data_IF_391178881924
#
_entry.id   IF_391178881924
#
_cell.length_a   1.000
_cell.length_b   1.000
_cell.length_c   1.000
_cell.angle_alpha   90.00
_cell.angle_beta   90.00
_cell.angle_gamma   90.00
#
_symmetry.space_group_name_H-M   'P 1'
#
loop_
_entity.id
_entity.type
_entity.pdbx_description
1 polymer ?
#
# COMPACT_ATOMS: atom_id res chain seq x y z
N UNK A 1 -8.93 -19.73 10.42
CA UNK A 1 -8.84 -19.12 11.35
C UNK A 1 -7.89 -19.25 12.40
N UNK A 2 -7.74 -20.25 12.97
CA UNK A 2 -6.79 -20.86 14.51
C UNK A 2 -5.31 -20.82 13.95
N UNK A 3 -5.20 -20.62 12.61
CA UNK A 3 -3.79 -20.90 12.16
C UNK A 3 -3.50 -19.01 11.81
N UNK A 4 -4.38 -18.23 11.67
CA UNK A 4 -4.37 -16.43 11.45
C UNK A 4 -4.10 -16.03 12.91
N UNK A 5 -4.90 -16.39 14.05
CA UNK A 5 -5.41 -16.00 14.97
C UNK A 5 -3.62 -16.19 15.86
N UNK A 6 -3.11 -17.80 15.54
CA UNK A 6 -1.80 -17.98 16.48
C UNK A 6 -0.77 -17.53 15.76
N UNK A 7 -0.97 -17.29 14.17
CA UNK A 7 0.29 -16.31 13.60
C UNK A 7 0.11 -15.00 13.96
N UNK A 8 -0.83 -14.48 14.50
CA UNK A 8 -1.09 -12.98 14.73
C UNK A 8 -0.45 -12.55 16.39
N UNK A 9 -0.53 -13.95 16.97
CA UNK A 9 -0.20 -13.52 18.88
C UNK A 9 1.57 -14.00 18.74
N UNK A 10 2.54 -14.66 17.77
CA UNK A 10 3.38 -14.84 17.76
C UNK A 10 3.95 -13.88 17.16
N UNK A 11 3.65 -13.08 16.42
CA UNK A 11 4.15 -12.11 15.39
C UNK A 11 3.92 -10.66 16.88
N UNK A 12 2.80 -10.92 17.05
CA UNK A 12 3.33 -9.75 18.57
C UNK A 12 3.75 -9.74 19.61
N UNK A 13 4.42 -11.12 20.29
CA UNK A 13 5.09 -11.15 21.39
C UNK A 13 6.54 -11.26 20.67
N UNK A 14 6.72 -11.18 18.89
CA UNK A 14 8.20 -10.53 19.01
C UNK A 14 7.94 -8.53 18.67
N UNK A 15 6.60 -8.13 18.11
CA UNK A 15 7.43 -7.07 16.98
C UNK A 15 5.55 -5.82 17.83
N UNK A 16 5.07 -6.42 18.89
CA UNK A 16 4.00 -5.29 19.41
C UNK A 16 3.98 -4.13 19.16
N UNK A 17 5.16 -3.79 19.39
CA UNK A 17 5.37 -1.65 19.30
C UNK A 17 5.53 -1.16 17.69
N UNK A 18 5.59 -2.04 17.03
CA UNK A 18 6.12 -2.22 15.70
C UNK A 18 4.29 -1.69 15.08
N UNK A 19 3.40 -3.33 15.12
CA UNK A 19 2.82 -2.91 15.31
C UNK A 19 1.60 -2.35 15.17
N UNK A 20 1.76 -1.72 16.38
CA UNK A 20 0.84 -1.14 17.41
C UNK A 20 0.94 0.50 16.79
N UNK A 21 2.04 0.60 16.87
CA UNK A 21 2.50 2.11 16.01
C UNK A 21 2.21 2.60 14.52
N UNK A 22 1.65 1.31 14.56
CA UNK A 22 1.47 1.23 12.52
C UNK A 22 -0.36 1.71 12.73
N UNK A 23 -1.13 1.35 13.48
CA UNK A 23 -2.41 1.81 13.85
C UNK A 23 -2.82 2.93 13.60
N UNK A 24 -2.75 3.88 13.85
CA UNK A 24 -2.64 5.14 13.90
C UNK A 24 -2.81 5.73 12.63
N UNK A 25 -1.89 5.05 12.16
CA UNK A 25 -1.70 5.57 10.62
C UNK A 25 -2.40 5.21 9.51
N UNK A 26 -3.02 3.97 9.94
CA UNK A 26 -3.78 2.98 8.83
C UNK A 26 -5.08 3.62 9.03
N UNK A 27 -5.42 4.36 10.18
CA UNK A 27 -6.85 5.51 10.75
C UNK A 27 -6.67 6.55 10.03
N UNK A 28 -5.83 6.99 9.98
CA UNK A 28 -5.86 8.71 9.65
C UNK A 28 -5.80 9.17 11.27
N UNK A 29 -5.51 8.61 12.04
CA UNK A 29 -5.36 9.06 13.81
C UNK A 29 -3.85 9.85 14.06
N UNK A 30 -3.06 9.50 13.51
CA UNK A 30 -1.53 9.72 13.40
C UNK A 30 -1.25 11.48 14.35
N UNK A 31 -1.69 11.98 13.79
CA UNK A 31 -1.81 13.16 14.61
C UNK A 31 -2.62 13.47 16.33
N UNK A 32 -2.68 12.47 16.96
CA UNK A 32 -3.24 12.00 18.71
C UNK A 32 -1.60 11.49 18.90
N UNK A 33 -1.12 11.16 17.98
CA UNK A 33 0.64 10.44 18.28
C UNK A 33 1.52 11.33 18.37
N UNK A 34 1.53 11.83 16.77
CA UNK A 34 2.50 12.41 15.83
C UNK A 34 2.67 13.74 16.02
N UNK A 35 1.38 14.62 16.50
CA UNK A 35 1.07 16.26 16.26
C UNK A 35 0.93 16.21 14.89
N UNK A 36 1.81 17.40 15.01
CA UNK A 36 1.62 17.85 13.45
C UNK A 36 1.91 17.26 11.87
N UNK A 37 2.87 16.59 12.45
CA UNK A 37 3.54 15.66 11.46
C UNK A 37 2.77 14.12 11.03
N UNK A 38 1.43 14.08 12.16
CA UNK A 38 0.88 13.15 11.91
C UNK A 38 -0.25 13.41 11.23
N UNK A 39 -1.18 14.64 11.07
CA UNK A 39 -2.41 15.26 10.98
C UNK A 39 -1.68 15.42 9.33
N UNK A 40 -1.02 15.41 8.86
CA UNK A 40 -0.13 15.69 7.48
C UNK A 40 -0.67 14.13 6.80
N UNK A 41 -0.20 13.32 7.34
CA UNK A 41 -0.86 11.77 6.80
C UNK A 41 -1.97 11.49 7.48
N UNK A 42 -2.38 11.92 8.14
CA UNK A 42 -4.05 12.29 8.32
C UNK A 42 -5.08 12.46 7.47
N UNK A 43 -4.49 13.79 6.83
CA UNK A 43 -4.97 14.46 5.84
C UNK A 43 -4.85 13.60 4.77
N UNK A 44 -3.82 13.02 4.37
CA UNK A 44 -3.89 11.94 3.07
C UNK A 44 -4.99 11.06 2.80
N UNK A 45 -4.40 10.49 4.06
CA UNK A 45 -5.16 9.20 4.08
C UNK A 45 -7.39 9.57 3.99
N UNK A 46 -7.34 10.38 4.70
CA UNK A 46 -8.98 10.66 4.37
C UNK A 46 -9.26 11.54 2.93
N UNK A 47 -8.45 12.08 2.93
CA UNK A 47 -8.33 12.89 1.41
C UNK A 47 -8.52 11.83 0.05
N UNK A 48 -7.71 10.75 0.04
CA UNK A 48 -7.55 9.55 -0.45
C UNK A 48 -9.47 9.11 -0.47
N UNK A 49 -10.26 9.21 0.41
CA UNK A 49 -11.33 8.18 0.55
C UNK A 49 -11.02 7.08 0.95
N UNK A 50 -10.00 6.77 1.68
CA UNK A 50 -9.68 4.96 1.24
C UNK A 50 -10.44 4.54 2.32
N UNK A 51 -11.19 4.64 3.89
CA UNK A 51 -11.95 4.44 4.14
C UNK A 51 -13.35 4.29 4.07
N UNK A 52 -13.91 5.52 3.13
CA UNK A 52 -14.95 5.36 2.72
C UNK A 52 -15.34 3.98 1.75
N UNK A 53 -13.91 4.02 0.53
CA UNK A 53 -14.27 3.05 0.11
C UNK A 53 -14.04 1.61 0.12
N UNK A 54 -13.67 0.86 1.36
CA UNK A 54 -13.23 0.04 2.20
C UNK A 54 -14.07 -0.21 3.15
N UNK A 55 -14.80 0.75 3.50
CA UNK A 55 -16.18 0.63 4.10
C UNK A 55 -17.40 -0.31 3.51
N UNK A 56 -17.55 0.53 2.39
CA UNK A 56 -18.46 0.32 1.08
C UNK A 56 -17.87 -1.51 0.46
N UNK A 57 -16.93 -1.57 0.41
CA UNK A 57 -16.55 -2.49 -0.17
C UNK A 57 -16.26 -4.17 0.30
N UNK A 58 -15.70 -3.89 1.31
CA UNK A 58 -14.98 -5.22 2.52
C UNK A 58 -16.05 -6.21 2.58
N UNK A 59 -17.20 -6.17 2.26
CA UNK A 59 -18.16 -7.25 2.61
C UNK A 59 -18.28 -7.99 0.93
N UNK A 60 -18.51 -7.06 0.48
CA UNK A 60 -18.87 -7.59 -1.13
C UNK A 60 -17.20 -7.86 -2.27
N UNK A 61 -16.35 -7.38 -2.28
CA UNK A 61 -15.30 -7.29 -2.92
C UNK A 61 -14.05 -8.63 -1.96
N UNK A 62 -13.70 -8.41 -1.03
CA UNK A 62 -13.37 -9.41 0.34
C UNK A 62 -14.02 -10.81 -0.04
N UNK A 63 -13.36 -12.02 -0.20
CA UNK A 63 -14.09 -13.45 -0.24
C UNK A 63 -14.38 -13.97 1.18
N UNK A 64 -15.11 -14.71 1.74
CA UNK A 64 -15.72 -14.89 2.65
C UNK A 64 -14.12 -15.33 3.63
N UNK A 65 -13.68 -15.83 3.27
CA UNK A 65 -12.44 -16.88 3.25
C UNK A 65 -11.25 -16.16 3.85
N UNK A 66 -11.00 -15.00 3.02
CA UNK A 66 -10.31 -13.59 3.67
C UNK A 66 -10.57 -12.99 4.40
N UNK A 67 -11.94 -12.66 4.59
CA UNK A 67 -12.85 -12.36 5.81
C UNK A 67 -11.99 -12.48 7.13
N UNK A 68 -12.73 -14.05 6.98
CA UNK A 68 -12.54 -15.37 8.21
C UNK A 68 -11.18 -14.78 8.65
N UNK A 69 -10.19 -15.16 8.07
CA UNK A 69 -8.59 -15.12 8.07
C UNK A 69 -8.07 -13.98 8.63
N UNK A 70 -8.83 -12.76 8.20
CA UNK A 70 -8.22 -11.14 8.73
C UNK A 70 -8.76 -11.10 10.10
N UNK A 71 -10.11 -11.82 10.91
CA UNK A 71 -10.91 -10.83 11.25
C UNK A 71 -9.99 -12.00 12.47
N UNK A 72 -9.67 -13.34 12.35
CA UNK A 72 -9.12 -14.22 13.37
C UNK A 72 -7.49 -13.78 13.66
N UNK A 73 -6.68 -13.11 12.65
CA UNK A 73 -5.48 -12.39 13.00
C UNK A 73 -6.07 -11.26 14.06
N UNK A 74 -7.14 -10.21 13.66
CA UNK A 74 -7.15 -9.35 14.69
C UNK A 74 -7.35 -9.53 15.99
N UNK A 75 -7.94 -10.67 16.13
CA UNK A 75 -8.50 -11.51 17.27
C UNK A 75 -7.21 -11.70 17.97
N UNK A 76 -6.34 -12.30 17.53
CA UNK A 76 -5.03 -12.77 17.40
C UNK A 76 -4.49 -11.99 18.92
N UNK A 77 -3.87 -10.58 18.13
CA UNK A 77 -3.50 -9.53 17.88
C UNK A 77 -4.49 -8.96 19.37
N UNK A 78 -5.58 -8.60 19.30
CA UNK A 78 -5.99 -7.83 20.71
C UNK A 78 -6.17 -9.01 22.02
N UNK A 79 -6.57 -10.31 21.85
CA UNK A 79 -5.94 -11.25 22.83
C UNK A 79 -4.33 -11.41 23.36
N UNK A 80 -3.42 -11.00 22.30
CA UNK A 80 -1.71 -10.73 23.07
C UNK A 80 -2.03 -9.51 24.00
N UNK A 81 -2.73 -8.24 23.18
CA UNK A 81 -3.14 -7.17 23.57
C UNK A 81 -4.03 -7.38 25.36
N UNK A 82 -5.17 -8.14 25.07
CA UNK A 82 -5.64 -8.27 26.72
C UNK A 82 -5.24 -9.27 27.77
N UNK A 83 -3.70 -9.89 27.30
CA UNK A 83 -3.14 -10.99 28.08
C UNK A 83 -1.69 -9.53 28.46
N UNK A 84 -0.98 -8.76 28.22
CA UNK A 84 -0.05 -7.82 28.10
C UNK A 84 -0.60 -6.54 28.43
N UNK A 85 -1.55 -5.84 28.99
CA UNK A 85 -2.06 -4.70 29.35
C UNK A 85 -1.03 -3.69 29.64
N UNK A 86 0.09 -4.18 30.46
CA UNK A 86 1.42 -3.61 30.58
C UNK A 86 2.03 -2.89 29.53
N UNK A 87 1.95 -3.71 28.53
CA UNK A 87 2.98 -3.55 27.27
C UNK A 87 2.29 -2.22 25.81
N UNK A 88 1.02 -2.24 26.03
CA UNK A 88 0.01 -1.71 24.89
C UNK A 88 -0.82 -0.45 25.60
N UNK A 89 -0.69 0.19 24.43
CA UNK A 89 -1.77 1.54 24.42
C UNK A 89 -2.99 1.15 23.87
N UNK A 90 -3.79 1.39 25.04
CA UNK A 90 -4.98 1.17 25.34
C UNK A 90 -5.73 1.80 24.16
N UNK A 91 -5.47 3.26 23.94
CA UNK A 91 -6.23 4.11 23.07
C UNK A 91 -6.10 3.88 21.61
N UNK A 92 -5.18 2.92 21.65
CA UNK A 92 -5.00 2.01 19.92
C UNK A 92 -5.86 1.34 19.27
N UNK A 93 -6.35 1.07 20.69
CA UNK A 93 -7.35 -0.69 20.78
C UNK A 93 -8.80 -0.48 20.53
N UNK A 94 -9.63 -2.04 20.25
CA UNK A 94 -9.18 -2.74 19.72
C UNK A 94 -9.16 -2.48 18.27
N UNK A 95 -7.49 -3.39 17.68
CA UNK A 95 -7.21 -3.17 16.06
C UNK A 95 -8.44 -4.35 15.42
N UNK A 96 -8.64 -3.76 14.54
CA UNK A 96 -9.79 -4.18 13.64
C UNK A 96 -9.24 -4.52 12.08
N UNK A 97 -10.18 -5.80 11.83
CA UNK A 97 -9.80 -6.69 10.94
C UNK A 97 -9.81 -5.39 9.50
N UNK A 98 -10.47 -4.57 9.34
CA UNK A 98 -10.47 -3.11 8.61
C UNK A 98 -8.90 -2.98 8.52
N UNK A 99 -8.55 -2.39 9.91
CA UNK A 99 -6.94 -1.72 9.95
C UNK A 99 -5.71 -2.57 9.14
N UNK A 100 -6.31 -3.60 9.36
CA UNK A 100 -5.17 -4.87 8.70
C UNK A 100 -5.24 -4.24 6.96
N UNK A 101 -6.37 -4.79 6.18
CA UNK A 101 -6.43 -4.70 4.91
C UNK A 101 -6.11 -3.26 4.68
N UNK A 102 -6.52 -1.98 5.87
CA UNK A 102 -6.44 -0.36 5.23
C UNK A 102 -4.42 -0.33 5.03
N UNK A 103 -4.00 -1.12 5.94
CA UNK A 103 -2.37 -1.06 6.02
C UNK A 103 -1.80 -1.45 4.35
N UNK A 104 -2.78 -2.81 4.26
CA UNK A 104 -2.01 -3.08 2.77
C UNK A 104 -2.47 -2.08 1.49
N UNK A 105 -3.71 -1.63 1.90
CA UNK A 105 -3.87 -0.37 0.74
C UNK A 105 -2.97 0.82 0.34
N UNK A 106 -2.57 1.31 2.15
CA UNK A 106 -1.67 2.46 2.46
C UNK A 106 -0.47 1.72 1.73
N UNK A 107 0.42 0.82 1.97
CA UNK A 107 1.71 -0.13 1.90
C UNK A 107 1.49 -0.11 0.46
N UNK A 108 1.07 -0.21 -0.35
CA UNK A 108 0.68 -0.23 -1.55
C UNK A 108 0.75 0.89 -2.92
N UNK A 109 0.35 2.16 -2.15
CA UNK A 109 0.51 3.42 -2.34
C UNK A 109 2.04 3.62 -2.63
N UNK A 110 2.95 3.47 -1.11
CA UNK A 110 4.40 4.00 -0.96
C UNK A 110 5.25 3.10 -2.19
N UNK A 111 4.80 1.93 -2.58
CA UNK A 111 5.61 1.35 -3.35
C UNK A 111 6.23 2.02 -4.86
N UNK A 112 4.96 2.49 -5.41
CA UNK A 112 5.53 3.52 -6.79
C UNK A 112 5.36 4.69 -6.79
N UNK A 113 5.79 5.53 -5.38
CA UNK A 113 6.29 6.60 -6.13
C UNK A 113 4.90 7.84 -5.11
N UNK A 114 3.86 7.28 -5.09
CA UNK A 114 2.58 8.14 -5.05
C UNK A 114 2.95 9.42 -4.03
N UNK A 115 3.70 9.40 -2.78
CA UNK A 115 4.48 10.24 -1.98
C UNK A 115 4.97 11.42 -2.75
N UNK A 116 5.93 11.16 -3.33
CA UNK A 116 6.73 11.63 -4.77
C UNK A 116 5.48 12.86 -5.12
N UNK A 117 4.82 12.64 -5.93
CA UNK A 117 3.94 13.15 -6.76
C UNK A 117 2.90 14.11 -5.64
N UNK A 118 2.51 13.43 -4.47
CA UNK A 118 2.07 14.35 -3.68
C UNK A 118 3.05 15.76 -2.76
N UNK A 119 4.19 15.65 -2.67
CA UNK A 119 5.55 16.28 -2.56
C UNK A 119 5.54 17.56 -3.41
N UNK A 120 5.91 17.14 -5.04
CA UNK A 120 5.76 17.93 -6.23
C UNK A 120 4.11 18.92 -5.94
N UNK A 121 3.13 18.44 -5.57
CA UNK A 121 2.09 19.59 -5.82
C UNK A 121 2.05 20.42 -4.90
N UNK A 122 2.74 20.05 -3.91
CA UNK A 122 3.08 21.15 -2.66
C UNK A 122 4.43 21.68 -2.73
N UNK A 123 5.18 22.08 -3.45
CA UNK A 123 6.15 22.87 -4.10
C UNK A 123 5.67 24.05 -4.39
N UNK A 124 6.45 25.13 -4.53
CA UNK A 124 5.87 26.42 -4.80
C UNK A 124 5.77 26.92 -6.26
N UNK A 125 6.18 25.90 -6.88
CA UNK A 125 5.78 26.15 -8.28
C UNK A 125 4.41 25.15 -9.16
N UNK A 126 4.07 26.24 -10.11
CA UNK A 126 2.87 25.79 -10.83
C UNK A 126 3.37 24.54 -11.04
N UNK A 127 2.56 23.61 -11.49
CA UNK A 127 2.36 22.67 -12.83
C UNK A 127 2.03 22.64 -14.12
N UNK A 128 2.44 22.41 -14.98
CA UNK A 128 2.22 22.81 -16.37
C UNK A 128 1.79 21.14 -17.17
N UNK A 129 0.71 21.48 -17.67
CA UNK A 129 0.49 20.01 -18.55
C UNK A 129 1.44 20.05 -20.10
N UNK A 130 1.83 18.76 -20.17
CA UNK A 130 2.72 18.24 -21.18
C UNK A 130 2.88 18.88 -22.35
N UNK A 131 1.64 19.72 -22.31
CA UNK A 131 2.17 20.09 -24.02
C UNK A 131 2.06 21.99 -23.90
N UNK A 132 2.66 22.22 -22.54
CA UNK A 132 3.54 23.18 -22.54
C UNK A 132 4.55 23.56 -22.40
N UNK A 133 4.98 21.97 -21.79
CA UNK A 133 6.51 21.86 -21.36
C UNK A 133 7.65 21.68 -22.50
N UNK A 134 9.03 21.83 -22.80
CA UNK A 134 9.62 21.77 -23.80
C UNK A 134 10.57 20.36 -24.27
N UNK A 135 10.83 19.72 -25.39
CA UNK A 135 11.59 18.60 -25.08
C UNK A 135 12.86 18.96 -24.54
N UNK A 136 13.50 19.89 -24.62
CA UNK A 136 14.51 20.46 -23.36
C UNK A 136 14.27 20.29 -21.52
N UNK A 137 13.24 20.65 -21.78
CA UNK A 137 12.36 20.35 -19.84
C UNK A 137 12.22 19.07 -19.74
N UNK A 138 11.45 18.35 -20.64
CA UNK A 138 11.34 17.23 -20.56
C UNK A 138 12.67 16.06 -20.05
N UNK A 139 13.70 16.23 -20.71
CA UNK A 139 15.18 15.68 -20.64
C UNK A 139 15.41 16.10 -19.47
N UNK A 140 15.76 17.00 -19.09
CA UNK A 140 16.13 17.27 -17.57
C UNK A 140 15.43 17.11 -16.65
N UNK A 141 13.88 17.14 -16.44
CA UNK A 141 13.02 16.70 -15.77
C UNK A 141 13.21 15.17 -15.46
N UNK A 142 13.05 14.39 -16.33
CA UNK A 142 13.22 12.97 -16.67
C UNK A 142 14.52 12.87 -16.30
N UNK A 143 15.98 13.61 -16.11
CA UNK A 143 17.23 13.02 -15.75
C UNK A 143 17.43 13.36 -14.23
N UNK A 144 16.80 14.85 -13.67
CA UNK A 144 17.22 14.72 -12.44
C UNK A 144 15.88 14.07 -11.27
N UNK A 145 14.96 13.24 -11.92
CA UNK A 145 13.90 12.27 -11.54
C UNK A 145 14.58 11.51 -11.38
N UNK A 146 15.39 10.70 -12.26
CA UNK A 146 16.42 9.39 -12.08
C UNK A 146 17.26 9.45 -11.17
N UNK A 147 17.77 10.39 -10.69
CA UNK A 147 18.77 10.99 -9.70
C UNK A 147 17.82 11.07 -8.37
N UNK A 148 16.51 11.62 -8.31
CA UNK A 148 15.75 11.74 -7.25
C UNK A 148 14.88 10.62 -6.84
N UNK A 149 14.58 9.78 -7.81
CA UNK A 149 13.81 8.35 -7.31
C UNK A 149 14.12 7.20 -7.11
N UNK A 150 15.26 7.32 -6.40
CA UNK A 150 15.12 6.26 -5.44
C UNK A 150 14.08 6.15 -4.37
N UNK A 151 13.61 5.35 -4.43
CA UNK A 151 12.33 5.69 -3.35
C UNK A 151 12.91 5.07 -2.02
N UNK A 152 13.00 6.02 -1.10
CA UNK A 152 13.58 5.86 0.15
C UNK A 152 12.91 6.07 1.49
N UNK A 153 12.78 5.17 1.94
CA UNK A 153 12.14 5.26 3.31
C UNK A 153 13.09 5.79 4.53
N UNK A 154 13.59 6.56 5.04
CA UNK A 154 13.99 7.14 6.32
C UNK A 154 15.50 7.65 5.38
N UNK A 155 15.20 8.15 4.10
CA UNK A 155 16.25 8.38 3.37
C UNK A 155 17.59 7.28 3.13
N UNK A 156 16.76 6.00 3.07
CA UNK A 156 17.69 4.50 2.81
C UNK A 156 16.95 4.49 1.33
N UNK A 157 17.65 4.43 0.43
CA UNK A 157 17.33 3.50 -0.71
C UNK A 157 16.72 2.22 -1.04
N UNK A 158 15.23 1.99 -1.28
CA UNK A 158 14.60 0.52 -1.85
C UNK A 158 14.76 0.40 -2.91
N UNK A 159 14.77 -1.35 -2.82
CA UNK A 159 14.99 -1.73 -3.92
C UNK A 159 15.15 -3.24 -4.11
N UNK A 160 15.19 -4.03 -5.44
CA UNK A 160 15.23 -5.90 -5.18
C UNK A 160 15.80 -6.24 -5.92
N UNK A 161 16.48 -6.88 -5.99
CA UNK A 161 16.76 -8.59 -7.09
C UNK A 161 16.13 -9.95 -7.19
N UNK A 162 15.62 -10.11 -8.23
CA UNK A 162 15.10 -11.63 -8.36
C UNK A 162 15.87 -12.30 -9.32
N UNK A 163 15.72 -13.31 -9.57
CA UNK A 163 15.89 -14.35 -10.66
C UNK A 163 15.18 -15.58 -10.60
N UNK A 164 15.04 -16.42 -11.71
CA UNK A 164 14.59 -17.62 -11.58
C UNK A 164 15.74 -18.86 -12.16
N UNK A 165 16.02 -19.75 -12.24
CA UNK A 165 16.85 -20.42 -13.17
C UNK A 165 15.88 -22.27 -13.29
N UNK A 166 16.32 -22.00 -14.64
CA UNK A 166 15.15 -23.65 -14.77
C UNK A 166 16.12 -24.99 -14.04
N UNK A 167 15.48 -25.92 -14.35
CA UNK A 167 16.56 -27.35 -14.40
C UNK A 167 17.90 -27.27 -15.50
N UNK A 168 17.41 -27.06 -16.65
CA UNK A 168 18.81 -26.76 -17.35
C UNK A 168 19.64 -25.73 -17.52
N UNK A 169 19.40 -24.63 -16.29
CA UNK A 169 20.41 -23.61 -15.84
C UNK A 169 20.75 -24.21 -14.75
N UNK A 170 20.28 -25.19 -14.01
CA UNK A 170 21.13 -25.69 -13.19
C UNK A 170 21.61 -26.95 -12.71
N UNK A 171 23.17 -26.86 -12.20
CA UNK A 171 24.00 -27.98 -12.39
C UNK A 171 23.34 -29.28 -11.55
N UNK A 172 22.70 -28.82 -10.61
CA UNK A 172 21.75 -30.08 -9.85
C UNK A 172 20.39 -30.14 -10.88
N UNK A 173 20.42 -29.78 -11.88
CA UNK A 173 18.96 -30.54 -12.67
C UNK A 173 17.46 -29.64 -11.59
N UNK A 174 17.72 -29.03 -11.13
CA UNK A 174 16.61 -28.23 -9.96
C UNK A 174 16.49 -26.91 -10.30
N UNK A 175 15.12 -26.84 -10.49
CA UNK A 175 14.69 -25.08 -10.15
C UNK A 175 15.01 -23.78 -8.71
N UNK A 176 15.39 -23.33 -9.25
CA UNK A 176 15.71 -22.48 -8.46
C UNK A 176 15.47 -20.83 -8.66
N UNK A 177 15.26 -20.38 -7.39
CA UNK A 177 14.56 -18.70 -7.11
C UNK A 177 15.63 -18.24 -6.10
N UNK A 178 16.23 -16.73 -6.65
CA UNK A 178 16.97 -16.09 -5.87
C UNK A 178 15.97 -14.78 -5.68
N UNK A 179 15.65 -14.13 -4.39
CA UNK A 179 14.78 -12.53 -4.10
C UNK A 179 15.91 -11.91 -3.05
N UNK A 180 16.58 -10.86 -2.93
CA UNK A 180 16.98 -10.11 -2.48
C UNK A 180 16.55 -8.61 -1.94
N UNK A 181 16.11 -8.23 -1.31
CA UNK A 181 14.96 -7.12 -1.15
C UNK A 181 16.07 -6.41 -0.21
N UNK A 182 16.16 -5.14 -0.67
CA UNK A 182 17.08 -3.62 0.00
C UNK A 182 15.76 -3.25 0.22
N UNK A 183 15.86 -2.92 1.92
CA UNK A 183 15.16 -2.60 2.74
C UNK A 183 15.23 -2.27 3.81
N UNK A 184 14.80 -1.22 5.08
CA UNK A 184 15.69 -1.04 6.34
C UNK A 184 15.49 -2.18 6.80
N UNK A 185 16.41 -2.42 8.10
CA UNK A 185 16.39 -3.68 8.92
C UNK A 185 15.32 -3.39 9.93
N UNK A 186 14.77 -2.08 10.09
CA UNK A 186 14.11 -1.60 11.45
C UNK A 186 12.57 -0.71 10.69
N UNK A 187 11.49 -0.94 11.61
CA UNK A 187 10.91 -0.35 10.86
C UNK A 187 9.87 -0.81 10.14
N UNK A 188 8.52 -0.37 10.00
CA UNK A 188 7.11 -0.84 9.39
C UNK A 188 7.52 -1.60 7.74
N UNK A 189 8.50 -1.80 6.91
CA UNK A 189 9.16 -2.28 5.79
C UNK A 189 9.96 -3.55 6.39
N UNK A 190 10.73 -3.58 7.32
CA UNK A 190 11.72 -4.45 7.93
C UNK A 190 11.06 -5.55 7.39
N UNK A 191 11.98 -7.31 7.36
CA UNK A 191 11.51 -8.18 6.74
C UNK A 191 11.22 -9.00 8.34
N UNK A 192 9.83 -9.52 8.22
CA UNK A 192 9.67 -10.40 9.43
C UNK A 192 9.56 -11.61 8.77
N UNK A 193 10.34 -12.77 9.08
CA UNK A 193 10.71 -14.21 8.30
C UNK A 193 9.67 -15.12 9.44
N UNK A 194 8.52 -15.80 8.65
CA UNK A 194 7.50 -17.07 9.06
C UNK A 194 7.39 -17.79 8.34
N UNK A 195 6.82 -18.88 8.95
CA UNK A 195 6.57 -20.28 8.15
C UNK A 195 4.83 -20.66 8.91
N UNK A 196 4.11 -20.58 7.96
CA UNK A 196 2.85 -20.47 8.46
C UNK A 196 2.08 -21.79 7.65
N UNK A 197 1.78 -22.84 8.55
CA UNK A 197 1.27 -24.01 8.26
C UNK A 197 -0.08 -24.54 9.19
N UNK A 198 -0.87 -24.59 7.73
CA UNK A 198 -2.38 -24.83 8.88
C UNK A 198 -2.56 -26.64 8.23
N UNK A 199 -3.69 -27.51 9.15
CA UNK A 199 -4.16 -28.96 8.16
C UNK A 199 -4.77 -28.78 7.41
N UNK A 200 -5.45 -27.28 6.67
CA UNK A 200 -6.11 -27.01 5.51
C UNK A 200 -5.59 -26.73 4.42
N UNK A 201 -4.08 -27.30 4.34
CA UNK A 201 -3.01 -26.96 3.28
C UNK A 201 -2.52 -25.75 3.01
N UNK A 202 -2.79 -25.02 4.23
CA UNK A 202 -1.65 -23.72 3.91
C UNK A 202 -0.51 -24.07 4.42
N UNK A 203 0.70 -24.42 4.18
CA UNK A 203 1.94 -24.34 4.10
C UNK A 203 2.80 -23.43 3.43
N UNK A 204 3.43 -22.43 4.10
CA UNK A 204 4.04 -21.63 3.53
C UNK A 204 4.97 -20.82 4.08
N UNK A 205 6.42 -20.35 3.68
CA UNK A 205 7.57 -19.84 4.46
C UNK A 205 8.24 -18.73 3.39
N UNK A 206 8.46 -17.77 4.37
CA UNK A 206 8.94 -16.83 3.67
C UNK A 206 8.84 -15.19 4.52
N UNK A 207 9.18 -14.24 3.97
CA UNK A 207 9.01 -13.01 4.44
C UNK A 207 7.80 -12.02 4.43
N UNK A 208 7.18 -11.54 5.18
CA UNK A 208 6.59 -10.34 5.37
C UNK A 208 6.63 -8.91 6.18
N UNK A 209 5.57 -7.87 6.24
CA UNK A 209 6.01 -6.82 6.95
C UNK A 209 5.23 -6.88 8.40
N UNK A 210 5.81 -7.08 9.30
CA UNK A 210 5.34 -6.73 10.62
C UNK A 210 3.96 -6.02 11.01
N UNK A 211 3.16 -6.83 11.40
CA UNK A 211 1.37 -6.60 11.35
C UNK A 211 0.75 -7.26 9.96
N UNK A 212 1.14 -8.02 9.27
CA UNK A 212 0.77 -8.54 8.35
C UNK A 212 0.16 -10.11 8.14
N UNK A 213 -0.78 -10.87 7.95
CA UNK A 213 -1.08 -12.07 7.89
C UNK A 213 -0.89 -13.00 6.73
N UNK A 214 -0.07 -12.61 5.72
CA UNK A 214 0.33 -12.94 4.73
C UNK A 214 2.01 -12.88 4.73
N UNK A 215 2.57 -14.03 3.69
CA UNK A 215 3.80 -13.97 2.94
C UNK A 215 3.78 -13.02 1.74
N UNK A 216 4.97 -12.04 1.91
CA UNK A 216 5.20 -11.41 0.87
C UNK A 216 6.10 -11.55 -0.34
N UNK A 217 7.32 -12.79 0.55
CA UNK A 217 8.06 -13.42 -1.02
C UNK A 217 8.60 -14.70 -0.18
N UNK A 218 8.27 -15.58 -0.50
CA UNK A 218 8.65 -16.58 0.08
C UNK A 218 8.15 -18.60 -1.34
N UNK A 219 7.93 -18.95 -0.38
CA UNK A 219 7.75 -20.21 -1.06
C UNK A 219 6.84 -21.77 -0.28
N UNK A 220 6.31 -22.64 -1.32
CA UNK A 220 5.56 -23.47 -0.54
C UNK A 220 6.49 -24.64 -1.06
N UNK A 221 6.14 -25.91 -0.54
CA UNK A 221 6.77 -27.41 -0.96
C UNK A 221 6.84 -27.21 -2.50
N UNK A 222 5.81 -26.17 -3.35
CA UNK A 222 5.40 -27.19 -4.95
C UNK A 222 5.99 -25.50 -5.82
N UNK A 223 6.19 -24.19 -5.12
CA UNK A 223 6.58 -23.08 -5.87
C UNK A 223 7.33 -22.29 -4.99
N UNK A 224 7.60 -21.04 -5.51
CA UNK A 224 8.06 -19.77 -5.03
C UNK A 224 7.85 -18.39 -6.04
N UNK A 225 8.07 -17.70 -5.12
CA UNK A 225 7.88 -16.11 -5.88
C UNK A 225 8.59 -15.07 -5.02
N UNK A 226 9.18 -13.90 -5.81
CA UNK A 226 10.01 -12.87 -5.67
C UNK A 226 9.23 -11.78 -5.94
N UNK A 227 9.07 -10.58 -5.03
CA UNK A 227 8.36 -8.95 -5.43
C UNK A 227 9.60 -8.94 -5.77
N UNK A 228 9.82 -7.59 -6.70
CA UNK A 228 10.57 -6.40 -6.84
C UNK A 228 9.88 -5.45 -6.77
N UNK A 229 10.51 -3.97 -6.47
CA UNK A 229 9.99 -2.79 -6.87
C UNK A 229 10.15 -2.35 -8.53
N UNK A 230 8.73 -2.18 -8.86
CA UNK A 230 8.98 -1.26 -10.59
C UNK A 230 8.46 0.08 -10.77
N UNK A 231 8.66 0.91 -11.39
CA UNK A 231 8.45 2.23 -11.14
C UNK A 231 7.91 2.51 -12.65
N UNK A 232 7.04 2.36 -12.85
CA UNK A 232 5.79 2.92 -13.70
C UNK A 232 5.17 4.45 -13.67
N UNK A 233 5.17 4.59 -14.70
CA UNK A 233 4.20 5.75 -14.23
C UNK A 233 2.91 5.59 -14.61
N UNK A 234 2.25 5.79 -13.50
CA UNK A 234 0.86 5.72 -12.21
C UNK A 234 -0.05 6.33 -11.65
N UNK A 235 0.72 7.91 -12.10
CA UNK A 235 -0.08 8.88 -11.28
C UNK A 235 -0.44 9.66 -12.60
N UNK A 236 -1.09 10.01 -12.24
CA UNK A 236 -1.93 11.22 -13.75
C UNK A 236 -2.26 12.37 -12.42
N UNK A 237 -1.29 13.90 -12.84
CA UNK A 237 -2.13 14.96 -12.62
C UNK A 237 -3.06 16.06 -13.39
N UNK A 238 -4.01 15.95 -13.06
CA UNK A 238 -4.92 16.91 -13.93
C UNK A 238 -4.95 18.16 -13.44
N UNK A 239 -4.52 19.16 -14.45
CA UNK A 239 -4.14 20.62 -13.91
C UNK A 239 -5.99 21.42 -14.63
N UNK A 240 -6.86 21.48 -13.35
CA UNK A 240 -7.89 21.77 -13.46
C UNK A 240 -8.11 23.40 -14.03
N UNK A 241 -8.70 23.62 -15.04
CA UNK A 241 -9.38 24.99 -14.99
C UNK A 241 -10.64 25.15 -14.08
N UNK A 242 -10.63 26.52 -13.84
CA UNK A 242 -11.80 26.72 -12.23
C UNK A 242 -12.42 27.94 -13.10
N UNK A 243 -14.18 27.52 -12.91
CA UNK A 243 -14.57 28.94 -13.18
C UNK A 243 -14.20 30.34 -12.85
N UNK A 244 -14.00 31.15 -13.31
CA UNK A 244 -13.83 32.81 -12.61
C UNK A 244 -14.83 33.35 -11.89
N UNK A 245 -15.80 33.10 -12.42
CA UNK A 245 -17.27 33.41 -11.55
C UNK A 245 -17.70 31.93 -10.51
N UNK A 246 -16.85 31.40 -9.56
CA UNK A 246 -17.57 30.20 -9.25
C UNK A 246 -16.13 28.90 -9.01
N UNK A 247 -15.52 29.37 -8.06
CA UNK A 247 -14.18 28.62 -7.72
C UNK A 247 -14.52 27.06 -7.19
N UNK A 248 -16.05 26.71 -7.16
CA UNK A 248 -16.30 25.66 -6.68
C UNK A 248 -16.86 24.41 -7.92
N UNK A 249 -16.23 25.32 -9.03
CA UNK A 249 -16.67 24.60 -10.57
C UNK A 249 -15.62 24.43 -11.28
N UNK A 250 -15.18 23.63 -11.68
CA UNK A 250 -14.27 23.45 -12.63
C UNK A 250 -14.99 22.42 -14.26
N UNK A 251 -13.50 22.69 -15.25
CA UNK A 251 -14.15 22.48 -16.40
C UNK A 251 -14.28 20.76 -16.67
N UNK A 252 -14.88 20.21 -17.32
CA UNK A 252 -14.69 18.93 -17.51
C UNK A 252 -16.29 18.27 -19.10
N UNK A 253 -15.21 17.74 -19.70
CA UNK A 253 -16.34 17.34 -21.09
C UNK A 253 -17.36 18.27 -21.67
N UNK A 254 -17.22 19.92 -21.62
CA UNK A 254 -17.45 21.02 -22.67
C UNK A 254 -18.20 21.40 -21.65
N UNK A 255 -18.64 21.35 -19.93
CA UNK A 255 -19.15 21.82 -19.35
C UNK A 255 -18.92 22.13 -17.84
N UNK A 256 -19.31 23.23 -17.23
CA UNK A 256 -18.59 23.75 -16.09
C UNK A 256 -19.18 22.31 -14.50
N UNK A 257 -18.78 21.86 -14.01
CA UNK A 257 -19.41 21.03 -13.17
C UNK A 257 -18.87 20.90 -11.49
N UNK A 258 -19.60 21.04 -10.39
CA UNK A 258 -19.04 21.04 -9.12
C UNK A 258 -18.37 19.91 -8.19
N UNK A 259 -17.54 20.86 -8.00
CA UNK A 259 -16.61 19.65 -6.93
C UNK A 259 -17.40 19.16 -5.91
N UNK A 260 -17.67 17.71 -6.08
CA UNK A 260 -18.15 16.51 -4.50
C UNK A 260 -16.69 17.58 -3.51
N UNK A 261 -17.36 17.92 -2.43
CA UNK A 261 -16.80 18.07 -1.06
C UNK A 261 -17.10 17.58 0.17
N UNK A 262 -15.85 17.41 0.40
CA UNK A 262 -16.60 16.36 1.83
C UNK A 262 -15.38 17.27 3.26
N UNK A 263 -16.47 17.07 4.25
CA UNK A 263 -15.48 18.32 5.32
C UNK A 263 -15.16 17.17 6.22
N UNK A 264 -13.35 16.98 6.45
CA UNK A 264 -12.72 15.87 6.89
C UNK A 264 -11.85 16.69 8.08
N UNK A 265 -12.16 15.79 9.54
CA UNK A 265 -11.66 16.20 10.92
C UNK A 265 -10.31 15.56 11.09
N UNK A 266 -9.52 16.17 11.35
CA UNK A 266 -7.97 15.80 11.32
C UNK A 266 -7.65 16.28 13.20
N UNK A 267 -7.78 15.05 13.78
CA UNK A 267 -7.50 15.08 15.25
C UNK A 267 -5.74 15.02 15.70
N UNK A 268 -5.73 16.10 16.34
CA UNK A 268 -3.83 16.18 16.71
C UNK A 268 -3.91 16.55 18.20
N UNK A 269 -2.87 16.16 18.75
CA UNK A 269 -2.06 16.98 20.19
C UNK A 269 -1.41 17.69 19.84
N UNK A 270 -1.68 19.15 20.49
CA UNK A 270 -0.49 20.44 20.62
C UNK A 270 0.03 19.81 21.53
N UNK A 271 1.62 20.56 22.02
CA UNK A 271 2.25 20.05 23.08
C UNK A 271 1.99 18.62 23.63
N UNK A 272 1.46 17.60 23.17
CA UNK A 272 1.34 16.22 23.35
C UNK A 272 0.30 15.77 23.98
N UNK A 273 -0.30 17.18 24.68
CA UNK A 273 -1.69 16.56 26.34
C UNK A 273 -2.68 17.18 25.22
N UNK A 274 -3.02 18.47 24.68
CA UNK A 274 -4.18 19.40 23.98
C UNK A 274 -5.06 19.05 22.71
N UNK A 275 -5.79 18.57 23.01
CA UNK A 275 -6.79 17.92 21.98
C UNK A 275 -6.79 18.62 21.20
N UNK A 276 -6.66 18.96 19.92
CA UNK A 276 -6.67 19.92 18.67
C UNK A 276 -7.81 19.25 17.64
N UNK A 277 -8.96 20.10 17.06
CA UNK A 277 -9.57 19.29 16.06
C UNK A 277 -9.71 20.24 14.80
N UNK A 278 -9.26 20.22 13.76
CA UNK A 278 -9.07 21.46 12.38
C UNK A 278 -9.73 20.40 11.48
N UNK A 279 -11.36 20.96 10.91
CA UNK A 279 -11.88 20.35 9.74
C UNK A 279 -11.21 21.10 8.45
N UNK A 280 -10.51 20.19 7.49
CA UNK A 280 -10.30 20.65 5.69
C UNK A 280 -11.64 20.24 5.35
N UNK A 281 -11.44 21.04 3.96
CA UNK A 281 -12.38 20.64 2.77
C UNK A 281 -11.32 19.34 2.16
N UNK A 282 -11.98 18.44 2.12
CA UNK A 282 -11.52 17.26 0.76
C UNK A 282 -12.16 17.97 -0.64
N UNK A 283 -11.73 17.80 -1.36
CA UNK A 283 -12.17 18.30 -2.82
C UNK A 283 -12.36 16.79 -3.95
N UNK A 284 -13.24 16.72 -4.81
CA UNK A 284 -12.96 15.63 -5.59
C UNK A 284 -13.65 15.80 -6.75
N UNK A 285 -13.22 15.42 -8.40
CA UNK A 285 -13.73 15.99 -9.10
C UNK A 285 -13.82 14.24 -10.21
N UNK A 286 -14.18 14.53 -11.25
CA UNK A 286 -14.10 13.33 -12.21
C UNK A 286 -13.21 12.75 -12.31
N UNK A 287 -12.06 13.32 -12.23
CA UNK A 287 -10.69 12.82 -12.66
C UNK A 287 -9.75 12.12 -10.97
N UNK A 288 -10.50 12.41 -9.78
CA UNK A 288 -10.11 12.03 -8.37
C UNK A 288 -9.99 12.96 -7.41
N UNK A 289 -9.23 12.79 -6.58
CA UNK A 289 -9.30 13.81 -5.70
C UNK A 289 -8.68 14.71 -5.78
N UNK A 290 -8.98 16.12 -5.61
CA UNK A 290 -8.33 17.12 -5.92
C UNK A 290 -8.03 18.08 -4.76
N UNK A 291 -6.82 19.12 -5.04
CA UNK A 291 -6.02 19.62 -4.27
C UNK A 291 -6.01 21.16 -5.06
N UNK A 292 -6.31 22.29 -4.09
CA UNK A 292 -6.51 23.65 -4.11
C UNK A 292 -4.89 23.92 -3.78
N UNK A 293 -4.01 24.85 -4.48
CA UNK A 293 -2.81 25.48 -3.84
C UNK A 293 -2.80 26.85 -4.57
N UNK A 294 -1.88 27.85 -4.03
CA UNK A 294 -1.62 28.86 -4.42
C UNK A 294 -1.45 29.37 -5.87
N UNK A 295 -0.64 27.77 -6.38
CA UNK A 295 -0.61 28.58 -7.71
C UNK A 295 -1.43 27.37 -9.07
N UNK A 296 -3.15 26.97 -8.24
CA UNK A 296 -3.69 26.50 -9.36
C UNK A 296 -4.24 25.25 -8.38
N UNK A 297 -5.37 24.76 -9.16
CA UNK A 297 -6.56 23.72 -8.70
C UNK A 297 -5.60 22.16 -9.56
N UNK A 298 -5.75 20.61 -9.09
CA UNK A 298 -5.13 19.75 -9.29
C UNK A 298 -5.64 18.75 -9.08
N UNK A 299 -6.03 17.34 -9.61
CA UNK A 299 -6.71 16.75 -9.51
C UNK A 299 -5.68 15.26 -9.71
N UNK A 300 -5.40 14.34 -8.54
CA UNK A 300 -5.09 13.21 -9.04
C UNK A 300 -5.46 12.20 -8.77
N UNK A 301 -5.01 11.29 -10.17
CA UNK A 301 -5.90 9.84 -10.06
C UNK A 301 -4.45 8.80 -10.26
N UNK A 302 -4.78 7.38 -9.45
CA UNK A 302 -3.61 6.95 -9.07
C UNK A 302 -4.38 5.43 -9.39
N UNK A 303 -3.26 4.66 -9.99
CA UNK A 303 -3.67 3.15 -10.20
C UNK A 303 -3.72 2.49 -9.10
N UNK A 304 -4.78 1.58 -9.40
CA UNK A 304 -5.31 1.12 -7.95
C UNK A 304 -6.04 1.62 -7.05
N UNK A 305 -6.59 2.72 -7.63
CA UNK A 305 -7.73 3.97 -7.01
C UNK A 305 -9.13 2.99 -6.81
N UNK A 306 -9.29 2.76 -5.64
CA UNK A 306 -10.55 2.13 -5.29
C UNK A 306 -10.65 0.37 -5.17
N UNK A 307 -9.24 -0.09 -5.16
CA UNK A 307 -9.13 -1.67 -5.10
C UNK A 307 -9.18 -1.44 -3.46
N UNK A 308 -9.31 -2.76 -3.08
CA UNK A 308 -8.88 -3.10 -1.56
C UNK A 308 -8.79 -4.26 -1.38
N UNK A 309 -8.57 -5.20 -2.48
CA UNK A 309 -8.18 -6.90 -2.92
C UNK A 309 -6.67 -7.09 -2.81
N UNK A 310 -5.71 -6.07 -2.07
CA UNK A 310 -4.21 -6.35 -2.00
C UNK A 310 -3.81 -7.45 -1.56
N UNK A 311 -4.32 -8.06 -0.11
CA UNK A 311 -4.72 -8.46 1.20
C UNK A 311 -4.84 -10.13 0.81
N UNK A 312 -5.87 -10.13 -0.17
CA UNK A 312 -6.64 -11.20 -0.68
C UNK A 312 -5.67 -12.13 -1.60
N UNK A 313 -5.15 -10.91 -2.93
CA UNK A 313 -4.20 -11.06 -4.15
C UNK A 313 -3.52 -12.43 -3.40
N UNK A 314 -2.30 -11.65 -1.95
CA UNK A 314 -1.66 -12.17 -1.54
C UNK A 314 -2.22 -13.61 -0.59
N UNK A 315 -2.81 -13.21 -0.05
CA UNK A 315 -3.36 -14.61 0.60
C UNK A 315 -3.80 -15.96 -0.10
N UNK A 316 -4.44 -15.53 -1.83
CA UNK A 316 -4.45 -16.66 -3.10
C UNK A 316 -3.19 -16.89 -2.98
N UNK A 317 -2.28 -16.22 -3.05
CA UNK A 317 -0.73 -16.25 -3.45
C UNK A 317 -0.50 -17.66 -3.01
N UNK A 318 -0.60 -17.32 -1.54
CA UNK A 318 -0.07 -18.27 -0.36
C UNK A 318 -0.54 -19.36 -0.43
N UNK A 319 -1.83 -19.64 -0.79
CA UNK A 319 -2.62 -20.95 -1.01
C UNK A 319 -2.28 -22.01 -2.40
N UNK A 320 -1.64 -21.16 -3.48
CA UNK A 320 -1.12 -21.66 -4.68
C UNK A 320 -0.51 -23.10 -4.22
N UNK A 321 -1.02 -23.90 -5.33
CA UNK A 321 -0.10 -25.25 -5.06
C UNK A 321 0.61 -25.20 -6.76
N UNK A 322 0.18 -24.86 -7.62
CA UNK A 322 0.79 -25.15 -8.80
C UNK A 322 0.65 -23.63 -9.91
N UNK A 323 1.51 -23.47 -10.75
CA UNK A 323 1.43 -22.47 -12.11
C UNK A 323 0.22 -22.03 -12.11
N UNK A 324 -0.68 -22.60 -12.25
CA UNK A 324 -2.22 -21.97 -12.74
C UNK A 324 -2.95 -21.80 -11.53
N UNK A 325 -2.74 -22.06 -10.48
CA UNK A 325 -3.13 -21.13 -9.27
C UNK A 325 -2.70 -20.06 -8.92
N UNK A 326 -1.64 -19.69 -9.12
CA UNK A 326 -0.63 -18.74 -8.86
C UNK A 326 -1.08 -17.61 -9.90
N UNK A 327 -1.41 -17.97 -11.53
CA UNK A 327 -1.62 -17.42 -11.91
C UNK A 327 -2.80 -16.69 -11.82
N UNK A 328 -4.00 -17.47 -11.53
CA UNK A 328 -5.71 -16.69 -11.10
C UNK A 328 -5.23 -16.14 -10.19
N UNK A 329 -4.57 -16.31 -9.26
CA UNK A 329 -4.40 -15.54 -8.12
C UNK A 329 -3.76 -14.03 -8.83
N UNK A 330 -2.45 -13.52 -9.86
CA UNK A 330 -2.29 -12.84 -10.46
C UNK A 330 -2.86 -11.92 -10.50
N UNK A 331 -4.08 -13.22 -11.66
CA UNK A 331 -5.41 -12.52 -12.53
C UNK A 331 -6.24 -11.34 -11.88
N UNK A 332 -6.09 -11.22 -10.71
CA UNK A 332 -6.97 -10.52 -9.74
C UNK A 332 -6.60 -9.32 -10.20
N UNK A 333 -5.00 -8.51 -10.28
CA UNK A 333 -4.94 -7.31 -10.75
C UNK A 333 -5.11 -6.67 -9.70
N UNK A 334 -4.71 -6.92 -8.51
CA UNK A 334 -5.31 -6.17 -7.22
C UNK A 334 -3.53 -5.15 -7.12
N UNK A 335 -2.51 -5.66 -7.21
CA UNK A 335 -1.84 -5.11 -6.97
C UNK A 335 -1.12 -3.67 -8.60
N UNK A 336 -0.84 -2.50 -8.06
CA UNK A 336 -0.67 -1.66 -8.97
C UNK A 336 0.34 -1.65 -9.42
N UNK A 337 1.60 -2.11 -8.87
CA UNK A 337 2.79 -2.17 -9.37
C UNK A 337 3.73 -3.91 -9.11
N UNK A 338 4.32 -4.39 -9.33
CA UNK A 338 5.58 -4.64 -8.76
C UNK A 338 5.87 -6.34 -10.17
N UNK A 339 7.33 -6.19 -10.37
CA UNK A 339 7.82 -7.16 -10.75
C UNK A 339 7.60 -8.37 -10.23
N UNK A 340 7.29 -9.21 -10.40
CA UNK A 340 7.27 -10.83 -9.95
C UNK A 340 8.29 -11.96 -10.59
N UNK A 341 9.22 -12.60 -9.94
CA UNK A 341 10.00 -13.92 -10.50
C UNK A 341 9.09 -14.85 -9.82
N UNK A 342 8.92 -15.72 -10.73
CA UNK A 342 8.34 -17.04 -9.89
C UNK A 342 9.16 -18.10 -10.54
N UNK A 343 8.91 -19.75 -9.41
CA UNK A 343 9.32 -20.69 -9.75
C UNK A 343 8.51 -21.88 -9.62
N UNK A 344 8.71 -22.71 -10.11
CA UNK A 344 8.11 -24.21 -9.31
C UNK A 344 8.76 -25.86 -9.79
N UNK A 345 8.49 -26.44 -8.80
CA UNK A 345 8.72 -27.99 -8.94
C UNK A 345 9.04 -28.51 -10.65
N UNK A 346 7.78 -27.89 -11.38
CA UNK A 346 7.45 -28.72 -12.70
C UNK A 346 8.45 -27.83 -13.58
N UNK A 347 9.30 -27.14 -13.63
CA UNK A 347 10.37 -26.34 -14.05
C UNK A 347 9.33 -25.17 -14.88
N UNK A 348 8.72 -24.76 -14.14
CA UNK A 348 8.17 -23.35 -14.78
C UNK A 348 8.82 -22.14 -14.43
N UNK A 349 9.23 -21.55 -14.97
CA UNK A 349 9.63 -20.39 -14.57
C UNK A 349 9.12 -19.49 -15.43
N UNK A 350 8.70 -17.87 -14.62
CA UNK A 350 7.63 -16.83 -14.93
C UNK A 350 8.54 -15.65 -14.52
N UNK A 351 8.69 -14.41 -15.70
CA UNK A 351 9.11 -12.92 -15.32
C UNK A 351 7.92 -12.67 -15.66
N UNK A 352 7.40 -11.75 -14.41
CA UNK A 352 5.90 -10.72 -14.68
C UNK A 352 6.43 -9.32 -14.81
N UNK A 353 6.18 -8.62 -15.45
CA UNK A 353 6.16 -7.17 -15.25
C UNK A 353 4.58 -6.69 -14.66
N UNK A 354 4.47 -6.39 -13.66
CA UNK A 354 3.05 -6.08 -13.12
C UNK A 354 2.82 -4.59 -13.51
N UNK A 355 2.10 -4.26 -13.86
CA UNK A 355 1.35 -2.69 -13.58
C UNK A 355 -0.12 -2.39 -14.16
N UNK A 356 -0.56 -1.48 -13.84
CA UNK A 356 -2.05 -1.10 -14.19
C UNK A 356 -1.75 0.26 -14.87
N UNK A 357 -0.55 0.04 -15.87
CA UNK A 357 -0.26 0.66 -16.68
C UNK A 357 -1.60 1.67 -17.44
N UNK A 358 -2.17 3.19 -17.35
CA UNK A 358 -3.13 3.66 -18.04
C UNK A 358 -3.06 3.32 -19.82
N UNK A 359 -4.34 2.99 -20.45
CA UNK A 359 -4.47 3.29 -21.59
C UNK A 359 -4.41 4.42 -22.36
#
# INVERSE_FOLDING_TARGET
>A
PDTAFGFAYAQAEDNWQLIEDAIPFYRGENGLYAGLDGAVTDYLVKWLGLWETLNEQYQWDLSPDTRSYVEAFADGLNYYAALHPDLVDETKLPIKPKDIVMGFMLRHLMFYGFDGVIRELNKASRQRPLSERSESEFETESRDELEEESISFDGLPIGSNAFAISTRGSEEGATRIAINSHQPLTGPVAWYEAHIKSDTGLDVMGGLFPGGPVINVGFTENLAWGATVNNPDLVDVFVLEINPEDADQYWFDGAWKNFEKKEVDIDLRIWGFLPWSVSREALYSEHGPAIRTDHGTYAVRYAGMGEIRQLEQWYRMNQAQNFDDWREAMSMLSFASFNFVYADKDDNIMFLHNSLTPR
#
